data_IF_229404318112
#
_entry.id   IF_229404318112
#
_cell.length_a   1.000
_cell.length_b   1.000
_cell.length_c   1.000
_cell.angle_alpha   90.00
_cell.angle_beta   90.00
_cell.angle_gamma   90.00
#
_symmetry.space_group_name_H-M   'P 1'
#
loop_
_entity.id
_entity.type
_entity.pdbx_description
1 polymer ?
#
# COMPACT_ATOMS: atom_id res chain seq x y z
N UNK A 1 -13.39 1.85 49.88
CA UNK A 1 -12.58 2.59 49.20
C UNK A 1 -12.22 2.83 47.73
N UNK A 2 -12.31 4.16 47.67
CA UNK A 2 -12.84 4.71 46.34
C UNK A 2 -11.68 5.01 45.70
N UNK A 3 -11.40 4.48 44.25
CA UNK A 3 -10.03 4.79 43.77
C UNK A 3 -10.42 6.40 42.89
N UNK A 4 -9.36 7.01 43.06
CA UNK A 4 -9.54 8.33 42.63
C UNK A 4 -10.24 8.10 41.02
N UNK A 5 -10.99 8.48 40.07
CA UNK A 5 -10.81 8.43 39.11
C UNK A 5 -9.84 9.37 38.21
N UNK A 6 -9.29 10.34 38.71
CA UNK A 6 -8.59 11.02 37.86
C UNK A 6 -7.51 10.46 37.70
N UNK A 7 -6.77 9.45 38.25
CA UNK A 7 -5.45 8.91 37.40
C UNK A 7 -6.00 7.59 36.88
N UNK A 8 -6.96 7.34 36.49
CA UNK A 8 -7.41 6.76 35.22
C UNK A 8 -7.13 7.34 34.17
N UNK A 9 -7.90 8.84 33.82
CA UNK A 9 -8.34 9.31 32.51
C UNK A 9 -6.70 9.61 32.44
N UNK A 10 -5.92 10.49 33.64
CA UNK A 10 -4.53 10.67 33.20
C UNK A 10 -3.61 9.53 32.34
N UNK A 11 -3.93 7.95 32.41
CA UNK A 11 -3.07 7.20 32.30
C UNK A 11 -4.05 7.04 30.96
N UNK A 12 -5.13 6.41 29.90
CA UNK A 12 -6.02 6.95 29.14
C UNK A 12 -5.29 7.77 28.23
N UNK A 13 -5.20 9.27 28.27
CA UNK A 13 -4.79 10.10 27.49
C UNK A 13 -3.44 9.83 27.15
N UNK A 14 -2.57 9.64 28.25
CA UNK A 14 -1.25 9.49 28.00
C UNK A 14 -0.65 8.17 27.56
N UNK A 15 -1.58 6.83 27.11
CA UNK A 15 -1.85 6.19 26.25
C UNK A 15 -2.08 6.29 24.67
N UNK A 16 -3.12 7.14 25.02
CA UNK A 16 -3.58 8.25 23.30
C UNK A 16 -2.34 8.50 22.93
N UNK A 17 -1.74 9.50 23.64
CA UNK A 17 -0.37 10.32 23.20
C UNK A 17 0.65 9.83 22.33
N UNK A 18 0.95 9.03 23.08
CA UNK A 18 1.99 7.50 22.78
C UNK A 18 2.21 6.93 21.58
N UNK A 19 0.56 6.38 21.22
CA UNK A 19 -0.13 5.80 20.20
C UNK A 19 -0.53 6.85 18.69
N UNK A 20 -0.34 7.93 19.36
CA UNK A 20 -0.50 8.68 18.20
C UNK A 20 0.88 9.52 17.51
N UNK A 21 1.99 9.38 18.93
CA UNK A 21 3.08 10.05 18.39
C UNK A 21 4.06 8.86 17.46
N UNK A 22 3.23 7.43 17.88
CA UNK A 22 4.08 6.30 16.83
C UNK A 22 3.12 6.47 15.64
N UNK A 23 2.08 6.42 15.60
CA UNK A 23 1.50 6.66 14.02
C UNK A 23 1.81 7.38 13.37
N UNK A 24 2.27 8.77 14.05
CA UNK A 24 2.77 10.31 13.13
C UNK A 24 4.55 9.74 12.67
N UNK A 25 5.12 8.71 13.16
CA UNK A 25 6.28 8.12 12.24
C UNK A 25 6.17 7.59 11.36
N UNK A 26 5.28 7.49 10.69
CA UNK A 26 5.49 7.12 8.88
C UNK A 26 7.03 7.48 8.50
N UNK A 27 8.08 6.89 8.24
CA UNK A 27 8.94 7.49 8.14
C UNK A 27 9.13 8.11 6.64
N UNK A 28 9.61 9.05 6.57
CA UNK A 28 9.39 10.07 5.17
C UNK A 28 9.57 9.95 3.81
N UNK A 29 10.59 8.44 3.80
CA UNK A 29 10.49 7.90 2.60
C UNK A 29 9.23 6.80 2.23
N UNK A 30 8.73 6.68 3.13
CA UNK A 30 7.54 5.98 2.38
C UNK A 30 6.58 6.55 2.14
N UNK A 31 6.33 8.04 2.27
CA UNK A 31 5.40 9.18 1.60
C UNK A 31 6.08 9.05 0.26
N UNK A 32 7.41 9.42 -0.03
CA UNK A 32 7.92 9.14 -1.20
C UNK A 32 7.68 8.06 -2.09
N UNK A 33 7.80 6.98 -1.77
CA UNK A 33 7.04 6.11 -2.50
C UNK A 33 5.97 5.66 -2.88
N UNK A 34 5.01 6.51 -1.90
CA UNK A 34 3.20 6.58 -2.43
C UNK A 34 3.20 7.28 -2.95
N UNK A 35 3.81 8.29 -3.40
CA UNK A 35 3.44 9.42 -4.36
C UNK A 35 4.52 8.65 -5.80
N UNK A 36 5.48 8.14 -5.27
CA UNK A 36 6.19 7.87 -6.85
C UNK A 36 5.17 6.74 -7.51
N UNK A 37 4.58 5.61 -6.36
CA UNK A 37 3.20 4.63 -7.16
C UNK A 37 2.25 5.26 -7.59
N UNK A 38 1.81 6.26 -6.79
CA UNK A 38 0.73 7.06 -7.74
C UNK A 38 0.83 7.47 -9.25
N UNK A 39 2.43 8.36 -9.53
CA UNK A 39 2.72 8.32 -10.61
C UNK A 39 2.99 7.64 -12.01
N UNK A 40 3.70 6.54 -11.14
CA UNK A 40 3.52 5.28 -11.76
C UNK A 40 2.33 4.86 -12.52
N UNK A 41 1.52 4.70 -11.49
CA UNK A 41 0.30 4.29 -11.99
C UNK A 41 -0.61 5.25 -13.02
N UNK A 42 -0.58 6.42 -12.86
CA UNK A 42 -0.95 7.71 -13.72
C UNK A 42 -0.54 7.38 -15.25
N UNK A 43 1.06 6.92 -15.23
CA UNK A 43 1.88 6.75 -16.45
C UNK A 43 1.65 5.53 -17.38
N UNK A 44 1.31 4.53 -16.30
CA UNK A 44 0.48 2.81 -17.06
C UNK A 44 -0.84 3.72 -17.59
N UNK A 45 -1.96 4.68 -16.81
CA UNK A 45 -3.05 4.63 -17.25
C UNK A 45 -2.58 5.34 -18.44
N UNK A 46 -1.81 6.26 -18.92
CA UNK A 46 -1.42 7.09 -20.19
C UNK A 46 -1.18 6.21 -21.33
N UNK A 47 -0.31 5.65 -21.16
CA UNK A 47 0.22 4.71 -21.96
C UNK A 47 -0.29 3.70 -22.51
N UNK A 48 -1.27 3.21 -21.03
CA UNK A 48 -2.58 2.03 -21.82
C UNK A 48 -3.67 2.71 -22.67
N UNK A 49 -4.09 4.08 -22.40
CA UNK A 49 -4.93 4.54 -23.38
C UNK A 49 -4.49 4.83 -24.53
N UNK A 50 -3.09 5.56 -24.68
CA UNK A 50 -2.52 5.85 -25.84
C UNK A 50 -2.52 4.57 -27.40
N UNK A 51 -1.93 3.57 -26.35
CA UNK A 51 -1.91 2.18 -26.97
C UNK A 51 -3.86 1.89 -27.63
N UNK A 52 -4.68 1.92 -26.69
CA UNK A 52 -6.17 2.08 -27.30
C UNK A 52 -6.14 2.83 -28.54
N UNK A 53 -5.78 4.05 -28.38
CA UNK A 53 -5.86 4.69 -29.18
C UNK A 53 -5.46 4.43 -30.75
N UNK A 54 -4.18 3.85 -30.97
CA UNK A 54 -3.65 3.17 -31.66
C UNK A 54 -4.24 2.28 -32.10
N UNK A 55 -4.69 1.04 -31.25
CA UNK A 55 -4.70 -0.35 -32.29
C UNK A 55 -6.52 -0.52 -32.18
N UNK A 56 -6.84 0.59 -31.28
CA UNK A 56 -9.02 0.65 -31.44
C UNK A 56 -9.37 -0.05 -29.84
N UNK A 57 -10.53 0.45 -29.40
CA UNK A 57 -11.06 0.23 -28.13
C UNK A 57 -11.45 -1.22 -27.83
N UNK A 58 -11.76 -1.86 -29.22
CA UNK A 58 -12.62 -3.03 -29.13
C UNK A 58 -11.98 -4.47 -29.08
N UNK A 59 -10.89 -4.16 -28.73
CA UNK A 59 -9.81 -5.14 -28.45
C UNK A 59 -9.09 -5.20 -26.97
N UNK A 60 -8.77 -4.28 -26.70
CA UNK A 60 -7.46 -3.84 -25.64
C UNK A 60 -8.45 -4.05 -24.06
N UNK A 61 -8.56 -5.29 -23.05
CA UNK A 61 -8.96 -5.41 -22.35
C UNK A 61 -8.02 -5.02 -21.00
N UNK A 62 -7.10 -5.27 -21.69
CA UNK A 62 -6.23 -4.83 -20.70
C UNK A 62 -5.98 -3.12 -20.01
N UNK A 63 -7.16 -2.35 -21.26
CA UNK A 63 -7.22 -0.62 -20.20
C UNK A 63 -8.00 -0.94 -19.25
N UNK A 64 -9.37 -1.40 -19.29
CA UNK A 64 -9.89 -1.43 -18.34
C UNK A 64 -9.50 -1.84 -17.23
N UNK A 65 -8.75 -3.19 -17.42
CA UNK A 65 -7.71 -3.43 -15.68
C UNK A 65 -7.01 -2.58 -15.23
N UNK A 66 -5.95 -1.62 -16.12
CA UNK A 66 -5.49 -0.52 -15.61
C UNK A 66 -5.50 0.49 -15.65
N UNK A 67 -6.97 1.07 -15.84
CA UNK A 67 -8.13 1.64 -15.12
C UNK A 67 -8.80 1.54 -13.88
N UNK A 68 -8.93 0.57 -13.48
CA UNK A 68 -9.84 -0.38 -12.64
C UNK A 68 -8.39 0.10 -11.17
N UNK A 69 -7.29 -0.41 -11.43
CA UNK A 69 -6.23 -0.87 -10.63
C UNK A 69 -5.42 1.07 -10.38
N UNK A 70 -5.61 1.70 -11.55
CA UNK A 70 -5.62 3.39 -11.01
C UNK A 70 -6.34 3.98 -9.92
N UNK A 71 -7.83 3.71 -10.47
CA UNK A 71 -8.93 3.89 -9.78
C UNK A 71 -8.91 3.34 -7.90
N UNK A 72 -8.27 2.36 -7.87
CA UNK A 72 -8.13 1.94 -7.06
C UNK A 72 -7.08 1.90 -6.04
N UNK A 73 -5.87 2.32 -6.41
CA UNK A 73 -4.34 2.88 -6.44
C UNK A 73 -5.08 4.58 -5.43
N UNK A 74 -5.96 5.25 -6.41
CA UNK A 74 -6.62 6.91 -6.14
C UNK A 74 -7.00 6.25 -4.69
N UNK A 75 -8.03 5.28 -4.67
CA UNK A 75 -8.66 5.31 -3.57
C UNK A 75 -8.30 5.30 -1.95
N UNK A 76 -6.88 3.84 -2.60
CA UNK A 76 -6.35 3.69 -1.45
C UNK A 76 -5.42 4.71 -1.00
N UNK A 77 -4.75 5.93 -1.49
CA UNK A 77 -3.82 6.86 -1.09
C UNK A 77 -5.05 7.39 -0.68
N UNK A 78 -6.19 7.96 -1.08
CA UNK A 78 -6.90 8.85 0.02
C UNK A 78 -7.24 8.18 0.92
N UNK A 79 -7.36 7.13 1.24
CA UNK A 79 -7.36 6.20 2.59
C UNK A 79 -6.26 6.12 3.59
N UNK A 80 -4.73 6.66 3.05
CA UNK A 80 -3.52 6.57 3.36
C UNK A 80 -3.17 8.09 4.44
N UNK A 81 -3.93 8.99 3.06
CA UNK A 81 -3.59 10.59 2.97
C UNK A 81 -4.47 11.32 4.18
N UNK A 82 -6.18 10.87 3.77
CA UNK A 82 -7.12 11.56 4.51
C UNK A 82 -7.72 11.15 5.52
N UNK A 83 -7.29 9.91 6.00
CA UNK A 83 -8.24 9.53 7.15
C UNK A 83 -6.93 9.64 8.56
N UNK A 84 -5.85 9.78 8.62
CA UNK A 84 -4.82 10.09 9.74
C UNK A 84 -4.87 11.49 9.91
N UNK A 85 -5.60 12.38 9.03
CA UNK A 85 -5.53 13.83 8.95
C UNK A 85 -7.39 14.35 9.68
N UNK A 86 -7.88 13.65 9.11
CA UNK A 86 -9.38 13.86 9.00
C UNK A 86 -9.91 12.86 10.11
N UNK A 87 -9.86 12.16 10.32
CA UNK A 87 -10.25 11.29 11.16
C UNK A 87 -9.47 10.03 11.45
N UNK A 88 -8.61 10.38 12.65
CA UNK A 88 -7.81 9.33 13.25
C UNK A 88 -8.18 8.17 13.98
N UNK A 89 -9.43 8.12 14.46
CA UNK A 89 -10.06 6.94 15.12
C UNK A 89 -10.40 6.20 13.89
N UNK A 90 -10.95 6.18 12.64
CA UNK A 90 -11.07 5.84 11.56
C UNK A 90 -10.14 4.67 11.05
N UNK A 91 -8.67 4.87 11.32
CA UNK A 91 -7.87 4.34 10.91
C UNK A 91 -7.41 2.70 11.39
N UNK A 92 -7.99 2.00 11.14
CA UNK A 92 -7.31 0.60 11.26
C UNK A 92 -6.44 -0.01 10.28
N UNK A 93 -5.43 -0.44 10.96
CA UNK A 93 -4.47 -1.17 10.24
C UNK A 93 -4.34 -2.54 9.09
N UNK A 94 -5.85 -3.26 10.11
CA UNK A 94 -5.87 -4.50 9.33
C UNK A 94 -6.52 -3.88 7.81
N UNK A 95 -7.22 -2.67 7.91
CA UNK A 95 -7.83 -2.66 6.92
C UNK A 95 -6.71 -1.74 5.82
N UNK A 96 -6.02 -1.02 6.14
CA UNK A 96 -4.44 -1.05 5.48
C UNK A 96 -4.39 -2.14 4.65
N UNK A 97 -3.77 -3.25 5.63
CA UNK A 97 -3.14 -4.03 4.97
C UNK A 97 -4.23 -4.81 3.37
N UNK A 98 -5.61 -5.27 4.35
CA UNK A 98 -6.29 -5.44 3.16
C UNK A 98 -6.47 -4.71 1.81
N UNK A 99 -6.39 -3.42 1.85
CA UNK A 99 -6.40 -2.46 0.82
C UNK A 99 -5.20 -2.56 0.09
N UNK A 100 -4.27 -2.98 0.85
CA UNK A 100 -2.62 -2.91 -0.08
C UNK A 100 -2.58 -4.13 -0.64
N UNK A 101 -3.15 -5.43 -0.05
CA UNK A 101 -3.19 -6.88 -0.76
C UNK A 101 -3.87 -6.77 -2.25
N UNK A 102 -5.14 -5.75 -2.30
CA UNK A 102 -6.11 -6.06 -2.93
C UNK A 102 -5.09 -5.14 -4.11
N UNK A 103 -4.89 -4.45 -3.82
CA UNK A 103 -4.14 -3.24 -4.95
C UNK A 103 -2.38 -3.81 -5.30
N UNK A 104 -2.40 -4.77 -4.67
CA UNK A 104 -1.21 -5.77 -5.29
C UNK A 104 -1.92 -6.72 -6.47
N UNK A 105 -2.88 -7.07 -5.98
CA UNK A 105 -3.80 -7.97 -6.65
C UNK A 105 -3.91 -8.00 -7.97
N UNK A 106 -4.72 -5.80 -8.08
CA UNK A 106 -4.98 -5.70 -9.27
C UNK A 106 -3.68 -5.63 -9.93
N UNK A 107 -2.63 -4.80 -9.45
CA UNK A 107 -1.10 -4.94 -10.01
C UNK A 107 -0.71 -5.78 -10.90
N UNK A 108 -0.21 -7.28 -10.33
CA UNK A 108 -0.41 -8.29 -10.76
C UNK A 108 -0.98 -8.59 -12.16
N UNK A 109 -2.16 -8.56 -11.87
CA UNK A 109 -3.74 -8.96 -12.68
C UNK A 109 -3.05 -7.91 -13.80
N UNK A 110 -2.84 -6.13 -13.79
CA UNK A 110 -2.37 -5.62 -14.99
C UNK A 110 -1.11 -6.38 -15.53
N UNK A 111 0.09 -6.31 -14.99
CA UNK A 111 0.73 -7.15 -15.19
C UNK A 111 1.20 -8.49 -16.42
N UNK A 112 0.21 -9.25 -15.80
CA UNK A 112 0.02 -10.45 -16.57
C UNK A 112 -0.48 -10.11 -17.71
N UNK A 113 -1.60 -9.15 -17.55
CA UNK A 113 -2.45 -8.58 -18.84
C UNK A 113 -1.75 -8.16 -19.86
N UNK A 114 -0.69 -7.09 -19.26
CA UNK A 114 0.14 -6.51 -20.15
C UNK A 114 1.39 -7.68 -20.94
N UNK A 115 1.55 -8.42 -20.32
CA UNK A 115 2.66 -9.55 -20.68
C UNK A 115 2.32 -10.18 -21.72
N UNK A 116 0.96 -10.59 -21.55
CA UNK A 116 -0.03 -11.69 -22.36
C UNK A 116 -0.38 -10.85 -23.66
N UNK A 117 -0.15 -8.81 -23.71
CA UNK A 117 -0.49 -8.65 -24.96
C UNK A 117 0.49 -8.49 -25.85
N UNK A 118 1.97 -7.82 -24.52
CA UNK A 118 3.34 -7.68 -25.72
C UNK A 118 3.34 -9.62 -26.06
N UNK A 119 3.71 -10.54 -26.01
CA UNK A 119 3.71 -11.61 -26.42
C UNK A 119 3.10 -11.62 -27.70
N UNK A 120 1.77 -11.30 -27.18
CA UNK A 120 0.80 -11.28 -28.73
C UNK A 120 1.16 -10.61 -29.81
N UNK A 121 1.35 -9.29 -29.34
CA UNK A 121 2.14 -8.07 -30.26
C UNK A 121 3.40 -9.08 -30.94
N UNK A 122 4.78 -9.14 -30.00
CA UNK A 122 5.81 -9.97 -30.39
C UNK A 122 5.51 -11.27 -31.40
N UNK A 123 4.79 -11.97 -31.24
CA UNK A 123 4.26 -13.02 -32.26
C UNK A 123 3.88 -12.88 -33.56
N UNK A 124 2.93 -11.94 -33.34
CA UNK A 124 2.30 -11.09 -34.60
C UNK A 124 3.56 -10.36 -35.86
N UNK A 125 4.54 -9.81 -34.80
CA UNK A 125 5.64 -9.25 -35.79
C UNK A 125 6.30 -10.18 -36.18
N UNK A 126 6.80 -11.64 -35.82
CA UNK A 126 7.55 -12.53 -36.09
C UNK A 126 7.08 -12.91 -37.87
N UNK A 127 5.42 -13.19 -37.30
CA UNK A 127 4.53 -13.85 -38.46
C UNK A 127 4.88 -13.00 -39.24
N UNK A 128 4.43 -11.66 -39.61
CA UNK A 128 4.26 -10.50 -40.38
C UNK A 128 5.77 -10.53 -41.39
N UNK A 129 6.91 -10.63 -40.51
CA UNK A 129 8.50 -10.72 -40.82
C UNK A 129 8.69 -11.68 -42.02
N UNK A 130 7.76 -13.29 -41.20
CA UNK A 130 8.24 -14.24 -42.07
C UNK A 130 7.26 -14.58 -43.24
N UNK A 131 6.14 -13.91 -43.29
CA UNK A 131 5.17 -13.98 -44.32
C UNK A 131 4.35 -12.87 -45.38
N UNK A 132 5.13 -12.04 -45.85
CA UNK A 132 4.97 -10.81 -46.14
C UNK A 132 5.83 -10.23 -47.31
N UNK A 133 5.41 -10.27 -48.24
CA UNK A 133 6.23 -10.24 -49.69
C UNK A 133 6.39 -8.65 -49.37
N UNK A 134 7.77 -8.11 -49.81
CA UNK A 134 8.31 -6.54 -50.20
C UNK A 134 7.07 -5.50 -49.54
N UNK A 135 6.28 -5.57 -50.71
CA UNK A 135 5.18 -4.90 -51.30
C UNK A 135 4.38 -4.95 -49.75
N UNK A 136 4.09 -5.70 -48.93
CA UNK A 136 3.32 -5.68 -48.29
C UNK A 136 3.80 -5.07 -47.07
N UNK A 137 5.21 -5.83 -46.95
CA UNK A 137 5.73 -5.35 -45.49
C UNK A 137 5.55 -3.53 -45.82
N UNK A 138 5.91 -2.90 -46.60
CA UNK A 138 6.09 -1.66 -47.06
C UNK A 138 4.59 -1.45 -46.72
N UNK A 139 3.30 -1.81 -47.08
CA UNK A 139 1.98 -1.73 -46.66
C UNK A 139 1.59 -1.24 -45.13
N UNK A 140 2.32 -2.24 -44.46
CA UNK A 140 1.84 -2.64 -43.17
C UNK A 140 2.79 -1.42 -41.92
N UNK A 141 4.32 -1.40 -42.68
CA UNK A 141 4.57 -0.18 -42.21
C UNK A 141 4.25 1.69 -42.55
N UNK A 142 3.30 1.52 -43.52
CA UNK A 142 2.55 2.53 -43.62
C UNK A 142 1.51 2.83 -42.24
N UNK A 143 1.49 2.24 -41.69
CA UNK A 143 0.20 2.37 -40.60
C UNK A 143 1.02 3.45 -39.78
N UNK A 144 0.33 4.62 -39.55
CA UNK A 144 0.98 5.86 -38.61
C UNK A 144 0.83 5.06 -37.30
N UNK A 145 1.76 4.95 -36.58
CA UNK A 145 1.98 5.06 -34.97
C UNK A 145 1.98 3.36 -34.67
N UNK A 146 1.97 2.55 -35.18
CA UNK A 146 2.33 1.37 -34.81
C UNK A 146 3.42 0.74 -34.10
N UNK A 147 4.42 1.00 -34.23
CA UNK A 147 6.01 1.00 -33.61
C UNK A 147 5.83 1.57 -32.11
N UNK A 148 5.39 2.96 -32.27
CA UNK A 148 5.27 3.54 -30.68
C UNK A 148 4.13 3.25 -30.30
N UNK A 149 3.17 2.58 -30.66
CA UNK A 149 1.89 1.82 -29.51
C UNK A 149 2.79 0.70 -28.86
N UNK A 150 2.96 -0.17 -30.02
CA UNK A 150 4.08 -1.13 -29.32
C UNK A 150 5.48 -1.15 -28.32
N UNK A 151 6.11 -0.02 -28.54
CA UNK A 151 7.24 0.19 -28.00
C UNK A 151 6.36 1.29 -26.47
N UNK A 152 4.94 1.72 -26.30
CA UNK A 152 4.96 2.32 -25.01
C UNK A 152 3.76 1.44 -24.72
N UNK A 153 3.38 -0.34 -25.39
CA UNK A 153 2.98 -1.30 -24.34
C UNK A 153 4.00 -2.17 -23.59
N UNK A 154 5.38 -1.91 -24.06
CA UNK A 154 6.40 -2.31 -23.63
C UNK A 154 6.96 -2.24 -22.73
N UNK A 155 6.94 -0.91 -22.50
CA UNK A 155 7.08 0.40 -21.56
C UNK A 155 6.40 0.52 -20.24
N UNK A 156 5.12 0.57 -20.93
CA UNK A 156 3.65 0.14 -19.92
C UNK A 156 3.84 -1.32 -18.66
N UNK A 157 4.42 -2.28 -19.32
CA UNK A 157 4.69 -3.78 -18.56
C UNK A 157 5.61 -3.16 -17.95
N UNK A 158 6.67 -2.48 -18.27
CA UNK A 158 7.64 -2.43 -17.30
C UNK A 158 7.88 -1.36 -15.84
N UNK A 159 6.59 -0.44 -16.70
CA UNK A 159 6.49 0.32 -15.30
C UNK A 159 5.18 -0.38 -14.63
N UNK A 160 4.25 -1.18 -15.15
CA UNK A 160 3.53 -1.59 -13.65
C UNK A 160 3.66 -2.96 -13.39
N UNK A 161 5.23 -3.36 -13.90
CA UNK A 161 5.68 -4.30 -13.05
C UNK A 161 6.58 -3.90 -12.00
N UNK A 162 7.26 -2.47 -12.28
CA UNK A 162 8.03 -1.89 -11.11
C UNK A 162 6.53 -1.33 -9.99
N UNK A 163 5.57 -1.13 -10.32
CA UNK A 163 4.72 -0.55 -9.56
C UNK A 163 4.19 -1.95 -8.60
N UNK A 164 4.12 -2.86 -8.76
CA UNK A 164 3.69 -4.01 -8.27
C UNK A 164 4.72 -4.69 -7.40
N UNK A 165 5.37 -4.60 -7.79
CA UNK A 165 7.40 -4.75 -6.91
C UNK A 165 7.41 -3.65 -5.57
N UNK A 166 6.78 -2.16 -5.99
CA UNK A 166 6.82 -0.99 -5.16
C UNK A 166 6.12 -1.42 -3.80
N UNK A 167 4.75 -2.04 -4.50
CA UNK A 167 3.28 -2.44 -3.61
C UNK A 167 3.74 -3.53 -2.83
N UNK A 168 4.06 -4.59 -3.52
CA UNK A 168 4.61 -6.01 -2.43
C UNK A 168 5.47 -5.58 -1.16
N UNK A 169 6.57 -4.91 -1.85
CA UNK A 169 7.30 -4.16 -0.82
C UNK A 169 7.28 -3.39 0.08
N UNK A 170 6.16 -2.42 0.37
CA UNK A 170 5.89 -1.79 1.17
C UNK A 170 4.78 -2.14 1.94
N UNK A 171 3.84 -3.26 1.01
CA UNK A 171 3.32 -4.53 2.20
C UNK A 171 3.86 -4.75 2.90
N UNK A 172 5.01 -5.97 2.85
CA UNK A 172 6.21 -6.14 3.77
C UNK A 172 6.88 -5.48 4.51
N UNK A 173 6.77 -3.88 4.23
CA UNK A 173 7.61 -2.92 5.53
C UNK A 173 6.47 -2.91 6.62
N UNK A 174 5.23 -2.87 5.71
CA UNK A 174 3.98 -2.40 6.61
C UNK A 174 3.93 -4.10 7.67
N UNK A 175 3.66 -4.98 7.03
CA UNK A 175 3.60 -6.27 8.00
C UNK A 175 4.79 -6.84 8.91
N UNK A 176 5.83 -5.95 8.95
CA UNK A 176 6.88 -5.90 9.43
C UNK A 176 6.95 -4.87 10.69
N UNK A 177 6.37 -3.38 10.29
CA UNK A 177 5.94 -2.98 11.43
C UNK A 177 5.54 -3.28 12.50
N UNK A 178 4.44 -3.91 12.17
CA UNK A 178 3.08 -4.15 12.76
C UNK A 178 2.90 -4.96 13.47
N UNK A 179 3.69 -6.61 13.32
CA UNK A 179 3.85 -7.60 13.59
C UNK A 179 5.13 -7.41 14.64
N UNK A 180 6.26 -6.01 15.06
CA UNK A 180 7.05 -5.41 16.19
C UNK A 180 5.73 -5.21 17.20
N UNK A 181 4.94 -4.35 16.93
CA UNK A 181 4.03 -4.12 18.20
C UNK A 181 3.34 -4.91 19.47
N UNK A 182 3.61 -6.12 19.20
CA UNK A 182 2.73 -6.51 19.75
C UNK A 182 3.44 -7.24 21.15
N UNK A 183 4.96 -7.29 21.21
CA UNK A 183 5.40 -7.71 22.42
C UNK A 183 5.70 -7.01 22.97
N UNK A 184 6.26 -5.22 22.63
CA UNK A 184 6.24 -4.30 23.57
C UNK A 184 5.22 -3.96 24.66
N UNK A 185 3.56 -3.73 23.75
CA UNK A 185 2.54 -3.52 25.26
C UNK A 185 2.43 -4.66 26.13
N UNK A 186 2.77 -5.98 25.60
CA UNK A 186 2.32 -7.09 26.31
C UNK A 186 3.57 -6.56 27.67
N UNK A 187 4.69 -6.52 27.10
CA UNK A 187 5.48 -5.91 28.41
C UNK A 187 5.56 -5.16 29.47
N UNK A 188 4.93 -3.84 28.69
CA UNK A 188 4.79 -2.53 29.43
C UNK A 188 3.44 -2.92 30.24
N UNK A 189 2.14 -3.29 29.73
CA UNK A 189 1.47 -3.30 30.98
C UNK A 189 1.70 -4.99 31.77
N UNK A 190 2.58 -6.06 31.58
CA UNK A 190 3.45 -6.48 32.77
C UNK A 190 3.95 -5.76 33.63
N UNK A 191 4.90 -4.85 33.55
CA UNK A 191 5.82 -3.93 34.28
C UNK A 191 5.28 -3.54 35.05
N UNK A 192 4.12 -2.31 33.96
CA UNK A 192 3.10 -1.60 35.07
C UNK A 192 2.46 -2.15 36.26
N UNK A 193 1.86 -3.38 35.66
CA UNK A 193 1.29 -4.54 36.62
C UNK A 193 2.11 -4.51 37.59
N UNK A 194 3.36 -4.66 37.80
CA UNK A 194 4.63 -5.41 38.79
C UNK A 194 4.55 -4.15 39.35
N UNK A 195 4.85 -3.14 38.92
CA UNK A 195 5.01 -2.03 39.29
C UNK A 195 4.08 -1.30 40.81
N UNK A 196 2.93 -1.50 39.99
CA UNK A 196 1.50 -1.10 40.82
C UNK A 196 1.14 -1.85 41.87
N UNK A 197 1.59 -3.65 41.76
CA UNK A 197 1.33 -4.76 42.79
C UNK A 197 2.18 -4.70 43.75
N UNK A 198 3.36 -3.94 43.73
CA UNK A 198 4.38 -3.62 44.46
C UNK A 198 4.75 -2.26 44.98
N UNK A 199 3.75 -1.39 44.81
CA UNK A 199 3.71 -0.17 45.46
C UNK A 199 2.62 -0.21 46.73
N UNK A 200 1.11 -1.14 45.96
CA UNK A 200 0.19 -0.87 47.15
C UNK A 200 0.90 -2.20 48.09
N UNK A 201 1.79 -3.27 47.76
CA UNK A 201 2.60 -4.13 48.86
C UNK A 201 2.70 -3.34 50.07
N UNK A 202 3.75 -2.48 49.48
CA UNK A 202 4.62 -1.18 50.43
C UNK A 202 4.06 -0.61 51.02
N UNK A 203 2.61 0.14 50.70
CA UNK A 203 1.57 1.19 50.81
C UNK A 203 0.98 0.17 52.47
N UNK A 204 0.71 -1.23 51.91
CA UNK A 204 0.12 -1.87 52.75
C UNK A 204 0.69 -2.39 54.30
N UNK A 205 1.93 -2.56 54.12
CA UNK A 205 2.88 -2.79 54.93
C UNK A 205 3.26 -1.35 56.46
N UNK A 206 2.95 -0.34 55.70
CA UNK A 206 3.42 0.58 56.12
C UNK A 206 2.08 1.23 56.91
N UNK A 207 1.02 0.44 56.56
CA UNK A 207 -0.20 1.15 57.57
C UNK A 207 -0.14 0.10 58.72
N UNK A 208 0.58 -1.08 58.01
CA UNK A 208 -0.02 -2.52 59.27
C UNK A 208 1.29 -1.88 60.53
N UNK A 209 2.51 -2.04 60.36
CA UNK A 209 3.59 -0.92 61.09
C UNK A 209 2.89 -0.03 61.88
N UNK A 210 2.00 1.05 61.43
CA UNK A 210 1.94 2.31 62.54
C UNK A 210 0.72 1.94 63.16
N UNK A 211 -0.39 0.44 63.18
CA UNK A 211 -0.75 0.60 63.69
C UNK A 211 -0.79 -0.18 65.02
N UNK A 212 0.69 -1.00 65.09
CA UNK A 212 0.97 -1.56 66.34
C UNK A 212 1.71 -1.18 67.19
N UNK A 213 1.88 0.61 66.99
CA UNK A 213 2.81 1.70 67.76
C UNK A 213 1.55 2.41 68.92
N UNK A 214 0.13 2.09 68.65
CA UNK A 214 -0.75 3.00 69.41
C UNK A 214 -1.64 1.41 70.64
#
# INVERSE_FOLDING_TARGET
MSYPSEQLEDVESQQEWVRRALISSMPFWLTVIRIAQLLLAFTVLVLTGYVVSVFGGDYFHTFGISFLAFVWTIVFMLYIFVTPERAPKLYYYRVHIILEIIATAFWITSVSLLAWECQTWDAAEDVLYDSLTEAEAALVNSLPNQWSGIAALRVALAFASLETVLFATTMFISDCFFNQQPNETRLGVRDVKVITVKSLAEEAQDVDARTMVT
#
